data_IF_702412891203
#
_entry.id   IF_702412891203
#
_cell.length_a   1.000
_cell.length_b   1.000
_cell.length_c   1.000
_cell.angle_alpha   90.00
_cell.angle_beta   90.00
_cell.angle_gamma   90.00
#
_symmetry.space_group_name_H-M   'P 1'
#
loop_
_entity.id
_entity.type
_entity.pdbx_description
1 polymer ?
#
# COMPACT_ATOMS: atom_id res chain seq x y z
N UNK A 1 -15.83 15.20 16.44
CA UNK A 1 -17.19 14.47 17.08
C UNK A 1 -17.03 12.75 16.78
N UNK A 2 -16.81 12.07 18.39
CA UNK A 2 -16.64 10.92 17.99
C UNK A 2 -18.11 10.03 18.70
N UNK A 3 -18.30 9.35 18.16
CA UNK A 3 -19.70 8.16 17.87
C UNK A 3 -19.21 7.22 18.91
N UNK A 4 -20.18 6.73 20.01
CA UNK A 4 -20.26 5.93 20.79
C UNK A 4 -20.37 4.93 20.32
N UNK A 5 -20.00 3.52 19.97
CA UNK A 5 -20.29 2.25 19.69
C UNK A 5 -20.30 0.99 20.68
N UNK A 6 -20.93 0.44 20.47
CA UNK A 6 -20.93 -1.05 21.52
C UNK A 6 -20.76 -1.90 20.33
N UNK A 7 -19.45 -2.42 20.97
CA UNK A 7 -18.63 -3.50 19.75
C UNK A 7 -18.48 -4.45 20.67
N UNK A 8 -18.44 -5.84 20.58
CA UNK A 8 -18.08 -6.96 20.45
C UNK A 8 -16.27 -7.31 20.40
N UNK A 9 -15.69 -7.73 21.12
CA UNK A 9 -13.77 -7.88 20.78
C UNK A 9 -13.56 -9.21 21.29
N UNK A 10 -12.59 -9.71 21.05
CA UNK A 10 -12.26 -10.74 21.82
C UNK A 10 -11.53 -10.95 23.00
N UNK A 11 -11.48 -12.05 24.39
CA UNK A 11 -10.97 -11.80 25.53
C UNK A 11 -9.40 -11.24 25.21
N UNK A 12 -8.54 -11.99 24.29
CA UNK A 12 -7.25 -11.63 23.92
C UNK A 12 -7.29 -9.68 23.45
N UNK A 13 -8.31 -9.74 22.37
CA UNK A 13 -7.66 -8.49 21.82
C UNK A 13 -8.27 -7.20 23.36
N UNK A 14 -9.06 -7.41 24.48
CA UNK A 14 -9.49 -6.70 25.40
C UNK A 14 -8.20 -7.01 26.20
N UNK A 15 -7.46 -8.10 26.94
CA UNK A 15 -6.45 -7.95 27.38
C UNK A 15 -5.28 -7.14 26.73
N UNK A 16 -4.97 -7.35 25.06
CA UNK A 16 -4.04 -6.11 24.69
C UNK A 16 -4.08 -5.23 25.05
N UNK A 17 -5.72 -4.47 24.27
CA UNK A 17 -5.50 -2.88 24.60
C UNK A 17 -5.85 -2.49 25.77
N UNK A 18 -6.04 -3.47 27.13
CA UNK A 18 -5.85 -3.29 28.77
C UNK A 18 -4.34 -2.85 28.73
N UNK A 19 -3.39 -3.85 28.59
CA UNK A 19 -2.05 -3.57 29.06
C UNK A 19 -1.77 -2.17 28.24
N UNK A 20 -1.58 -2.21 27.01
CA UNK A 20 -1.33 -1.12 26.06
C UNK A 20 -1.60 0.21 27.12
N UNK A 21 -3.12 0.55 27.80
CA UNK A 21 -3.24 1.54 28.47
C UNK A 21 -2.76 1.71 29.69
N UNK A 22 -2.21 0.60 30.25
CA UNK A 22 -1.52 0.56 31.85
C UNK A 22 0.02 0.54 31.65
N UNK A 23 0.54 0.47 30.19
CA UNK A 23 1.89 0.47 30.15
C UNK A 23 1.91 2.03 29.70
N UNK A 24 0.80 2.97 29.93
CA UNK A 24 0.59 4.75 29.72
C UNK A 24 0.41 4.75 27.87
N UNK A 25 0.95 4.04 26.81
CA UNK A 25 1.03 3.91 25.99
C UNK A 25 -0.89 4.28 25.29
N UNK A 26 -1.44 4.35 25.77
CA UNK A 26 -2.60 5.19 24.95
C UNK A 26 -3.24 5.52 26.47
N UNK A 27 -4.17 6.77 26.32
CA UNK A 27 -4.89 7.30 27.39
C UNK A 27 -6.50 6.23 27.78
N UNK A 28 -6.93 5.52 26.80
CA UNK A 28 -8.16 4.48 26.96
C UNK A 28 -8.20 3.60 26.22
N UNK A 29 -9.04 2.69 26.43
CA UNK A 29 -9.03 1.18 25.85
C UNK A 29 -9.91 2.18 23.89
N UNK A 30 -10.85 3.01 24.00
CA UNK A 30 -11.08 3.64 23.00
C UNK A 30 -10.16 4.52 22.13
N UNK A 31 -9.20 4.88 22.84
CA UNK A 31 -8.39 5.43 21.89
C UNK A 31 -7.60 4.45 21.11
N UNK A 32 -7.38 3.17 22.19
CA UNK A 32 -6.23 2.25 20.88
C UNK A 32 -7.39 1.51 20.26
N UNK A 33 -8.63 1.27 20.18
CA UNK A 33 -9.96 1.32 19.17
C UNK A 33 -9.77 2.54 17.64
N UNK A 34 -9.85 2.95 18.76
CA UNK A 34 -9.79 4.16 17.09
C UNK A 34 -8.51 4.24 16.51
N UNK A 35 -7.52 4.15 17.03
CA UNK A 35 -6.28 3.68 16.11
C UNK A 35 -6.23 2.59 15.29
N UNK A 36 -6.45 1.36 16.07
CA UNK A 36 -6.34 0.43 15.26
C UNK A 36 -7.11 0.34 13.89
N UNK A 37 -8.76 1.21 14.02
CA UNK A 37 -9.76 1.61 13.21
C UNK A 37 -8.27 2.33 11.75
N UNK A 38 -8.55 3.46 12.42
CA UNK A 38 -7.25 4.25 11.70
C UNK A 38 -6.60 3.53 10.66
N UNK A 39 -5.85 2.90 11.10
CA UNK A 39 -4.55 1.77 10.87
C UNK A 39 -5.25 1.25 9.64
N UNK A 40 -6.32 -0.03 9.77
CA UNK A 40 -7.00 -0.49 9.00
C UNK A 40 -7.29 0.26 7.66
N UNK A 41 -8.07 1.43 8.23
CA UNK A 41 -8.73 2.38 6.57
C UNK A 41 -7.20 2.73 6.38
N UNK A 42 -6.00 3.08 6.70
CA UNK A 42 -5.01 3.24 6.04
C UNK A 42 -4.50 2.49 5.42
N UNK A 43 -3.92 1.36 5.92
CA UNK A 43 -4.25 0.01 4.84
C UNK A 43 -5.21 -0.17 3.78
N UNK A 44 -6.44 -0.11 4.30
CA UNK A 44 -7.48 -0.21 2.79
C UNK A 44 -7.22 0.52 1.59
N UNK A 45 -7.33 1.79 2.35
CA UNK A 45 -7.24 2.78 1.34
C UNK A 45 -5.83 2.94 0.22
N UNK A 46 -4.37 2.83 1.04
CA UNK A 46 -3.19 2.48 0.51
C UNK A 46 -3.82 1.64 -0.69
N UNK A 47 -4.25 0.03 -0.43
CA UNK A 47 -4.12 -1.14 -1.25
C UNK A 47 -5.59 -0.67 -2.10
N UNK A 48 -6.18 0.22 -2.27
CA UNK A 48 -7.32 0.18 -3.46
C UNK A 48 -6.35 1.16 -4.19
N UNK A 49 -5.73 2.25 -3.69
CA UNK A 49 -4.68 3.02 -4.26
C UNK A 49 -3.98 2.39 -5.57
N UNK A 50 -3.34 1.40 -4.71
CA UNK A 50 -1.98 0.75 -5.53
C UNK A 50 -3.16 -0.23 -6.60
N UNK A 51 -4.00 -0.90 -6.19
CA UNK A 51 -4.81 -1.58 -7.42
C UNK A 51 -5.44 -0.69 -8.34
N UNK A 52 -6.30 0.58 -8.46
CA UNK A 52 -6.49 1.69 -8.69
C UNK A 52 -5.22 2.13 -9.64
N UNK A 53 -3.90 2.00 -9.30
CA UNK A 53 -2.65 2.48 -10.28
C UNK A 53 -2.41 0.94 -10.99
N UNK A 54 -2.37 0.27 -10.58
CA UNK A 54 -2.29 -0.92 -11.40
C UNK A 54 -2.87 -1.11 -12.63
N UNK A 55 -3.71 -1.01 -12.55
CA UNK A 55 -5.19 -1.15 -13.36
C UNK A 55 -4.93 0.03 -14.59
N UNK A 56 -4.79 1.37 -14.20
CA UNK A 56 -4.64 2.41 -15.08
C UNK A 56 -3.10 2.20 -15.69
N UNK A 57 -2.20 1.31 -15.28
CA UNK A 57 -0.95 1.15 -15.69
C UNK A 57 -0.77 0.09 -16.85
N UNK A 58 -1.80 -0.95 -16.49
CA UNK A 58 -2.02 -1.74 -17.72
C UNK A 58 -3.05 -1.64 -18.64
N UNK A 59 -4.03 -0.62 -18.07
CA UNK A 59 -5.03 -0.32 -19.52
C UNK A 59 -4.04 0.55 -20.32
N UNK A 60 -3.20 1.43 -19.92
CA UNK A 60 -2.64 2.46 -20.77
C UNK A 60 -1.54 1.64 -21.21
N UNK A 61 -1.06 0.38 -20.35
CA UNK A 61 0.25 -0.45 -21.60
C UNK A 61 -0.35 -1.41 -22.94
N UNK A 62 -1.86 -1.45 -22.50
CA UNK A 62 -2.60 -2.44 -23.61
C UNK A 62 -3.43 -1.53 -24.93
N UNK A 63 -2.88 -0.19 -24.65
CA UNK A 63 -3.58 0.53 -25.90
C UNK A 63 -1.79 0.84 -26.59
N UNK A 64 -1.06 0.61 -26.40
CA UNK A 64 0.22 0.33 -26.88
C UNK A 64 0.37 -1.24 -27.82
N UNK A 65 1.53 -0.81 -28.68
CA UNK A 65 1.67 -2.15 -29.65
C UNK A 65 2.04 -3.32 -28.68
N UNK A 66 1.63 -4.47 -28.90
CA UNK A 66 2.78 -5.50 -28.47
C UNK A 66 3.73 -6.03 -29.40
N UNK A 67 4.77 -6.28 -28.75
CA UNK A 67 5.97 -6.74 -29.81
C UNK A 67 6.45 -7.63 -29.16
N UNK A 68 7.59 -8.64 -29.91
CA UNK A 68 7.92 -9.54 -29.64
C UNK A 68 9.04 -9.47 -28.66
N UNK A 69 8.93 -10.77 -27.57
CA UNK A 69 10.48 -10.41 -26.60
C UNK A 69 11.70 -10.55 -27.78
N UNK A 70 11.67 -10.80 -28.56
CA UNK A 70 13.24 -10.53 -29.40
C UNK A 70 13.58 -9.06 -29.70
N UNK A 71 12.28 -8.55 -30.27
CA UNK A 71 12.37 -7.39 -30.55
C UNK A 71 12.34 -6.17 -29.39
N UNK A 72 11.89 -6.62 -28.10
CA UNK A 72 11.54 -5.72 -26.79
C UNK A 72 13.11 -6.10 -26.58
N UNK A 73 14.02 -6.84 -26.88
CA UNK A 73 15.10 -6.92 -25.88
C UNK A 73 16.05 -6.38 -26.82
N UNK A 74 16.00 -6.50 -28.53
CA UNK A 74 17.24 -5.60 -29.29
C UNK A 74 16.61 -4.00 -28.91
N UNK A 75 15.72 -3.70 -28.77
CA UNK A 75 15.21 -2.07 -28.80
C UNK A 75 15.80 -1.46 -27.07
N UNK A 76 15.78 -2.74 -26.32
CA UNK A 76 15.87 -2.14 -24.90
C UNK A 76 17.72 -2.25 -24.72
N UNK A 77 18.56 -3.26 -25.65
CA UNK A 77 19.86 -3.22 -25.60
C UNK A 77 20.59 -1.87 -27.01
N UNK A 78 19.96 -1.17 -27.92
CA UNK A 78 20.04 -0.15 -28.42
C UNK A 78 19.74 1.15 -27.65
N UNK A 79 18.68 0.93 -26.71
CA UNK A 79 18.43 2.04 -25.83
C UNK A 79 19.81 2.31 -24.85
N UNK A 80 20.13 1.02 -24.17
CA UNK A 80 21.08 1.17 -23.22
C UNK A 80 22.36 1.62 -24.10
N UNK A 81 22.90 1.43 -25.29
CA UNK A 81 23.99 1.41 -25.79
C UNK A 81 24.39 2.87 -25.96
N UNK A 82 22.98 3.32 -26.16
CA UNK A 82 22.87 4.89 -26.85
C UNK A 82 22.91 5.62 -25.51
N UNK A 83 22.75 5.54 -24.38
CA UNK A 83 22.35 5.91 -23.10
C UNK A 83 23.91 6.03 -22.90
N UNK A 84 24.97 5.22 -22.75
CA UNK A 84 26.39 4.32 -22.42
C UNK A 84 27.46 5.73 -23.44
N UNK A 85 26.89 5.40 -24.77
CA UNK A 85 27.51 6.30 -25.66
C UNK A 85 27.29 7.62 -25.59
N UNK A 86 26.11 8.38 -24.41
CA UNK A 86 26.02 9.58 -24.29
C UNK A 86 26.63 10.06 -22.93
N UNK A 87 26.82 8.57 -21.60
CA UNK A 87 27.70 9.49 -20.65
C UNK A 87 29.54 8.71 -21.39
N UNK A 88 29.82 8.48 -22.85
CA UNK A 88 31.28 7.85 -22.68
C UNK A 88 32.01 7.01 -22.22
N UNK A 89 30.73 5.84 -22.12
CA UNK A 89 31.15 4.77 -21.84
C UNK A 89 31.24 3.90 -23.08
#
# INVERSE_FOLDING_TARGET
MSVKASVSISDQQDSFARRLVEEGRYASLSAVVQRGLELLRQETELKDAEIAALRDLLAERGQGEFISVEDGKDRTAAMIAAKKAGYGL
#
